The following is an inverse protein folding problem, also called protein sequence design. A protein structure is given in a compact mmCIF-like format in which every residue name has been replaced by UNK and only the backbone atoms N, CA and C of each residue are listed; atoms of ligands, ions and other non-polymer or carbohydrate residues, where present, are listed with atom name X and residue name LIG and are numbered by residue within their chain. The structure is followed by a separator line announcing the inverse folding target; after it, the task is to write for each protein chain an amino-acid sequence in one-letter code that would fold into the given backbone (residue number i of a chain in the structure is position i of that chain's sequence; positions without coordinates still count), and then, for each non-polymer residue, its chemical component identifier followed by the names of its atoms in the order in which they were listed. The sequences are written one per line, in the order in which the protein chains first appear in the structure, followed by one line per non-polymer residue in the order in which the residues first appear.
data_IF_350944734045
#
_entry.id   IF_350944734045
#
_cell.length_a   1.000
_cell.length_b   1.000
_cell.length_c   1.000
_cell.angle_alpha   90.00
_cell.angle_beta   90.00
_cell.angle_gamma   90.00
#
_symmetry.space_group_name_H-M   'P 1'
#
loop_
_entity.id
_entity.type
_entity.pdbx_description
1 polymer ?
#
# COMPACT_ATOMS: atom_id res chain seq x y z
N UNK A 1 -18.80 80.48 11.82
CA UNK A 1 -18.59 78.85 12.07
C UNK A 1 -19.65 77.92 11.18
N UNK A 2 -18.96 77.37 10.57
CA UNK A 2 -19.27 76.30 9.67
C UNK A 2 -19.46 74.58 10.72
N UNK A 3 -20.58 74.22 11.28
CA UNK A 3 -20.19 73.38 12.30
C UNK A 3 -20.51 72.42 11.35
N UNK A 4 -19.47 71.20 11.05
CA UNK A 4 -19.45 70.39 10.03
C UNK A 4 -20.10 68.83 11.01
N UNK A 5 -21.30 68.48 10.11
CA UNK A 5 -22.01 67.34 11.14
C UNK A 5 -21.27 66.24 10.39
N UNK A 6 -20.77 65.15 11.30
CA UNK A 6 -19.89 64.16 11.06
C UNK A 6 -21.72 63.08 10.97
N UNK A 7 -21.87 62.27 10.10
CA UNK A 7 -22.90 61.43 9.88
C UNK A 7 -22.09 59.83 10.15
N UNK A 8 -22.64 59.63 11.31
CA UNK A 8 -22.25 58.46 11.33
C UNK A 8 -23.19 56.94 10.89
N UNK A 9 -22.53 55.98 10.38
CA UNK A 9 -23.02 54.52 10.25
C UNK A 9 -23.79 53.75 11.03
N UNK A 10 -24.69 53.02 11.37
CA UNK A 10 -25.18 52.27 11.89
C UNK A 10 -24.05 51.05 12.26
N UNK A 11 -24.52 50.28 13.50
CA UNK A 11 -23.69 49.33 13.42
C UNK A 11 -24.19 47.87 12.82
N UNK A 12 -22.99 47.21 12.48
CA UNK A 12 -23.36 45.70 11.42
C UNK A 12 -23.46 44.74 12.93
N UNK A 13 -24.82 43.56 11.93
CA UNK A 13 -24.78 42.52 12.66
C UNK A 13 -23.71 41.84 13.72
N UNK A 14 -24.08 41.62 15.00
CA UNK A 14 -22.60 40.96 15.64
C UNK A 14 -22.14 39.28 15.59
N UNK A 15 -21.16 39.35 14.66
CA UNK A 15 -20.41 38.23 14.61
C UNK A 15 -19.94 37.47 15.38
N UNK A 16 -20.15 36.06 16.08
CA UNK A 16 -19.55 35.48 16.73
C UNK A 16 -18.40 34.82 16.39
N UNK A 17 -17.11 35.01 16.80
CA UNK A 17 -15.87 34.32 16.32
C UNK A 17 -15.57 33.50 17.68
N UNK A 18 -15.40 32.10 17.27
CA UNK A 18 -14.94 31.53 18.28
C UNK A 18 -13.30 31.19 18.13
N UNK A 19 -12.24 31.17 19.00
CA UNK A 19 -11.24 31.07 18.62
C UNK A 19 -10.36 30.05 19.59
N UNK A 20 -10.14 29.04 19.00
CA UNK A 20 -9.31 27.97 19.65
C UNK A 20 -7.59 28.10 19.63
N UNK A 21 -7.19 28.06 20.96
CA UNK A 21 -5.46 28.15 21.40
C UNK A 21 -4.71 26.85 20.73
N UNK A 22 -5.47 25.82 20.18
CA UNK A 22 -4.33 24.76 19.88
C UNK A 22 -4.87 24.86 18.55
N UNK A 23 -3.12 24.77 17.71
CA UNK A 23 -2.88 24.10 16.20
C UNK A 23 -3.71 22.79 15.99
N UNK A 24 -4.59 23.33 14.99
CA UNK A 24 -5.29 22.48 14.35
C UNK A 24 -4.52 20.69 13.85
N UNK A 25 -4.55 19.65 14.09
CA UNK A 25 -3.84 19.05 13.14
C UNK A 25 -4.80 18.12 11.83
N UNK A 26 -4.12 18.30 11.22
CA UNK A 26 -4.72 17.91 9.64
C UNK A 26 -4.82 16.21 9.73
N UNK A 27 -5.77 16.05 8.85
CA UNK A 27 -6.27 14.29 8.48
C UNK A 27 -5.57 14.06 7.66
N UNK A 28 -4.19 13.34 6.95
CA UNK A 28 -3.84 12.63 6.09
C UNK A 28 -5.11 11.36 5.46
N UNK A 29 -5.29 11.64 4.22
CA UNK A 29 -5.51 10.11 3.82
C UNK A 29 -5.23 9.52 2.46
N UNK A 30 -4.89 8.17 1.83
CA UNK A 30 -4.30 7.99 1.01
C UNK A 30 -5.16 7.06 0.08
N UNK A 31 -5.16 7.43 -1.27
CA UNK A 31 -5.98 6.26 -2.20
C UNK A 31 -5.14 6.52 -3.58
N UNK A 32 -5.31 5.11 -4.08
CA UNK A 32 -5.35 3.86 -3.46
C UNK A 32 -4.01 3.56 -2.34
N UNK A 33 -3.97 2.56 -1.43
CA UNK A 33 -2.75 2.14 -0.13
C UNK A 33 -2.06 1.50 -0.77
N UNK A 34 -2.48 1.30 -2.01
CA UNK A 34 -1.25 0.49 -2.98
C UNK A 34 -0.90 -0.64 -3.01
N UNK A 35 -0.54 -1.84 -3.84
CA UNK A 35 -0.10 -3.06 -3.88
C UNK A 35 1.25 -3.16 -5.24
N UNK A 36 1.03 -2.35 -6.21
CA UNK A 36 1.46 -2.62 -7.45
C UNK A 36 2.47 -1.57 -8.20
N UNK A 37 3.73 -2.10 -7.88
CA UNK A 37 4.95 -0.67 -8.58
C UNK A 37 4.61 0.37 -9.49
N UNK A 38 4.63 1.69 -9.36
CA UNK A 38 4.61 2.47 -10.40
C UNK A 38 3.51 3.10 -10.38
N UNK A 39 2.40 2.55 -10.33
CA UNK A 39 1.33 3.71 -10.65
C UNK A 39 1.03 4.94 -9.54
N UNK A 40 0.09 5.49 -9.89
CA UNK A 40 0.04 6.91 -8.76
C UNK A 40 -0.96 7.30 -7.74
N UNK A 41 -0.71 7.23 -6.28
CA UNK A 41 -1.09 7.86 -5.09
C UNK A 41 -1.36 9.36 -5.23
N UNK A 42 -3.17 9.07 -4.53
CA UNK A 42 -3.58 10.35 -4.34
C UNK A 42 -3.44 10.76 -2.73
N UNK A 43 -2.94 11.84 -2.22
CA UNK A 43 -3.05 11.76 -1.16
C UNK A 43 -3.88 12.79 -1.07
N UNK A 44 -4.66 13.47 0.18
CA UNK A 44 -5.85 14.26 0.05
C UNK A 44 -5.63 14.65 1.68
N UNK A 45 -5.07 15.85 1.85
CA UNK A 45 -5.41 16.27 3.58
C UNK A 45 -6.31 17.31 3.76
N UNK A 46 -7.33 17.16 4.94
CA UNK A 46 -8.20 17.85 5.84
C UNK A 46 -7.83 18.13 6.84
N UNK A 47 -8.21 19.66 7.07
CA UNK A 47 -8.52 20.50 8.36
C UNK A 47 -9.41 20.74 8.46
N UNK A 48 -10.01 20.54 9.91
CA UNK A 48 -10.89 20.38 10.75
C UNK A 48 -11.79 22.10 10.81
N UNK A 49 -12.97 22.03 10.36
CA UNK A 49 -13.09 23.75 10.18
C UNK A 49 -12.92 24.12 8.54
N UNK A 50 -12.82 23.46 7.38
CA UNK A 50 -12.31 23.93 6.40
C UNK A 50 -12.43 25.32 6.08
N UNK A 51 -11.82 26.59 6.43
CA UNK A 51 -11.87 28.06 5.65
C UNK A 51 -11.27 28.45 4.35
N UNK A 52 -11.67 29.29 3.61
CA UNK A 52 -11.37 29.71 2.42
C UNK A 52 -9.37 30.03 3.15
N UNK A 53 -8.60 29.91 1.85
CA UNK A 53 -7.34 30.47 2.45
C UNK A 53 -6.07 29.60 2.76
N UNK A 54 -6.66 28.29 3.08
CA UNK A 54 -5.48 27.09 3.50
C UNK A 54 -5.16 26.99 2.23
N UNK A 55 -3.37 26.63 2.37
CA UNK A 55 -2.31 26.18 1.64
C UNK A 55 -1.53 24.68 2.12
N UNK A 56 -1.62 23.33 1.81
CA UNK A 56 -1.34 22.43 2.25
C UNK A 56 -0.14 22.43 1.40
N UNK A 57 0.91 21.31 2.29
CA UNK A 57 2.20 21.35 2.20
C UNK A 57 2.50 19.35 2.22
N UNK A 58 3.24 19.12 1.27
CA UNK A 58 2.94 17.57 1.23
C UNK A 58 5.02 17.07 1.56
N UNK A 59 4.81 15.66 1.82
CA UNK A 59 5.84 15.36 2.53
C UNK A 59 6.30 14.33 2.28
N UNK A 60 7.29 13.63 2.10
CA UNK A 60 7.90 12.03 2.32
C UNK A 60 8.14 12.16 3.54
N UNK A 61 7.68 11.24 4.64
CA UNK A 61 8.32 11.47 6.14
C UNK A 61 9.21 10.60 6.00
N UNK A 62 9.68 9.37 5.54
CA UNK A 62 10.24 8.39 5.48
C UNK A 62 11.20 7.74 4.17
N UNK A 63 12.59 7.70 4.25
CA UNK A 63 13.52 7.50 5.44
C UNK A 63 14.01 8.52 6.48
N UNK A 64 13.95 9.71 5.92
CA UNK A 64 13.75 10.46 7.18
C UNK A 64 13.06 11.69 6.62
N UNK A 65 12.68 12.50 8.10
CA UNK A 65 11.66 13.66 8.29
C UNK A 65 12.03 14.65 8.20
N UNK A 66 13.34 15.29 7.55
CA UNK A 66 13.71 16.24 7.03
C UNK A 66 13.59 16.73 6.06
N UNK A 67 12.81 17.85 5.74
CA UNK A 67 12.04 18.43 5.07
C UNK A 67 12.11 18.26 3.96
N UNK A 68 11.77 17.01 3.15
CA UNK A 68 11.50 15.76 1.94
C UNK A 68 10.02 16.29 1.77
N UNK A 69 9.96 18.06 1.15
CA UNK A 69 8.54 18.62 0.36
C UNK A 69 8.60 17.89 -0.75
N UNK A 70 7.64 17.25 -0.83
CA UNK A 70 6.88 16.62 -2.57
C UNK A 70 7.42 18.06 -3.46
N UNK A 71 7.99 17.37 -4.61
CA UNK A 71 7.93 18.60 -6.10
C UNK A 71 6.51 19.29 -6.04
N UNK A 72 6.38 20.61 -6.26
CA UNK A 72 5.64 21.08 -6.66
C UNK A 72 4.98 22.00 -5.09
N UNK A 73 5.16 21.35 -4.35
CA UNK A 73 5.21 21.72 -2.65
C UNK A 73 4.99 22.92 -1.85
N UNK A 74 6.81 23.56 -2.62
CA UNK A 74 7.55 24.89 -1.94
C UNK A 74 6.37 25.91 -1.49
N UNK A 75 5.47 26.18 -2.25
CA UNK A 75 4.45 27.39 -2.31
C UNK A 75 3.13 26.99 -1.74
N UNK A 76 3.02 25.85 -1.39
CA UNK A 76 2.25 25.14 -0.38
C UNK A 76 0.92 24.79 -1.70
N UNK A 77 0.17 24.03 -2.08
CA UNK A 77 -0.96 23.77 -2.80
C UNK A 77 -2.28 24.36 -2.39
N UNK A 78 -2.87 25.45 -3.06
CA UNK A 78 -4.28 25.41 -2.48
C UNK A 78 -5.57 23.77 -3.08
N UNK A 79 -5.50 23.53 -3.87
CA UNK A 79 -6.31 22.21 -3.42
C UNK A 79 -5.37 21.14 -2.52
N UNK A 80 -6.70 20.65 -1.92
CA UNK A 80 -6.23 20.03 -0.89
C UNK A 80 -5.81 17.97 -1.43
N UNK A 81 -5.12 18.25 -2.58
CA UNK A 81 -5.13 16.48 -3.30
C UNK A 81 -3.35 16.68 -3.37
N UNK A 82 -2.40 15.63 -3.53
CA UNK A 82 -1.61 15.68 -4.51
C UNK A 82 -1.55 14.31 -4.89
N UNK A 83 -0.94 14.05 -6.02
CA UNK A 83 -0.64 13.06 -6.76
C UNK A 83 0.89 12.41 -6.92
N UNK A 84 0.83 11.70 -6.14
CA UNK A 84 2.31 10.98 -6.45
C UNK A 84 2.62 10.09 -7.54
N UNK A 85 3.72 10.38 -8.42
CA UNK A 85 3.86 8.91 -9.35
C UNK A 85 5.10 8.69 -9.35
N UNK A 86 5.05 7.43 -10.06
CA UNK A 86 6.59 6.50 -10.12
C UNK A 86 7.03 5.97 -8.60
N UNK A 87 6.00 6.13 -7.79
CA UNK A 87 6.72 5.42 -5.89
C UNK A 87 7.03 3.55 -6.64
N UNK A 88 8.24 3.07 -6.43
CA UNK A 88 8.49 2.01 -6.22
C UNK A 88 8.71 1.24 -5.12
N UNK A 89 8.76 1.75 -3.90
CA UNK A 89 8.68 0.95 -2.45
C UNK A 89 8.19 1.56 -1.44
N UNK A 90 7.78 0.78 -0.53
CA UNK A 90 7.18 1.41 0.97
C UNK A 90 7.45 2.75 1.02
N UNK A 91 6.60 3.92 1.41
CA UNK A 91 6.64 5.14 1.84
C UNK A 91 5.71 5.66 2.24
N UNK A 92 6.52 6.55 3.98
CA UNK A 92 5.50 7.48 4.46
C UNK A 92 5.51 9.24 3.97
N UNK A 93 3.87 9.37 4.36
CA UNK A 93 3.70 10.34 3.93
C UNK A 93 3.01 11.35 5.13
N UNK A 94 3.74 12.98 5.18
CA UNK A 94 2.58 13.48 6.07
C UNK A 94 2.18 15.02 5.20
N UNK A 95 1.10 15.56 5.83
CA UNK A 95 0.40 16.78 5.58
C UNK A 95 0.64 17.79 6.46
N UNK A 96 1.03 19.31 5.73
CA UNK A 96 0.79 20.25 7.19
C UNK A 96 -0.12 21.33 6.40
N UNK A 97 -0.52 22.41 6.69
CA UNK A 97 -1.87 23.25 6.14
C UNK A 97 -0.97 24.45 7.07
N UNK A 98 -0.98 25.92 5.97
CA UNK A 98 -0.85 26.97 5.97
C UNK A 98 -1.68 28.21 5.88
N UNK A 99 -1.69 29.19 6.51
CA UNK A 99 -2.58 30.35 5.95
C UNK A 99 -1.91 31.41 6.38
N UNK A 100 -2.86 33.03 6.04
CA UNK A 100 -1.90 34.39 6.07
C UNK A 100 -0.80 34.36 5.94
N UNK A 101 -0.38 35.87 6.56
CA UNK A 101 0.60 36.49 5.86
C UNK A 101 0.96 37.49 7.32
N UNK A 102 2.04 37.04 7.93
CA UNK A 102 3.11 35.90 7.65
C UNK A 102 2.17 34.37 7.66
N UNK A 103 2.83 33.46 7.35
CA UNK A 103 1.85 32.16 7.25
C UNK A 103 2.08 31.74 8.41
N UNK A 104 0.58 31.20 9.36
CA UNK A 104 0.66 30.36 10.44
C UNK A 104 0.16 28.99 10.29
N UNK A 105 1.37 28.14 10.83
CA UNK A 105 1.48 26.30 9.96
C UNK A 105 0.10 25.93 11.25
N UNK A 106 -0.40 24.53 10.93
CA UNK A 106 -0.83 23.61 12.02
C UNK A 106 -0.07 22.59 12.13
N UNK A 107 -0.18 21.91 12.90
CA UNK A 107 0.57 20.47 13.10
C UNK A 107 0.70 19.64 11.96
N UNK A 108 2.21 18.61 12.12
CA UNK A 108 1.74 18.02 10.85
C UNK A 108 0.77 16.77 11.04
N UNK A 109 0.19 16.32 10.31
CA UNK A 109 -0.43 15.34 9.88
C UNK A 109 0.09 13.79 10.72
N UNK A 110 -0.53 12.36 11.29
CA UNK A 110 -0.10 11.28 11.63
C UNK A 110 0.26 10.95 9.58
N UNK A 111 1.21 10.38 10.22
CA UNK A 111 2.16 9.30 8.92
C UNK A 111 1.09 8.44 8.27
N UNK A 112 0.77 8.19 7.21
CA UNK A 112 0.07 7.36 6.22
C UNK A 112 1.46 6.76 5.49
N UNK A 113 1.01 5.51 5.36
CA UNK A 113 2.08 4.42 4.36
C UNK A 113 1.62 4.43 2.87
N UNK A 114 2.16 4.31 2.21
CA UNK A 114 1.90 3.28 0.62
C UNK A 114 2.43 2.09 0.83
N UNK A 115 2.27 1.09 0.44
CA UNK A 115 2.83 -0.10 0.57
C UNK A 115 3.55 -0.76 -0.82
N UNK A 116 4.64 -0.87 -1.11
CA UNK A 116 5.12 -2.21 -2.11
C UNK A 116 4.91 -3.61 -1.89
N UNK A 117 4.57 -4.47 -2.65
CA UNK A 117 4.62 -5.75 -2.77
C UNK A 117 5.73 -6.46 -3.00
N UNK A 118 6.55 -5.29 -3.81
CA UNK A 118 8.01 -5.64 -4.60
C UNK A 118 9.11 -5.57 -3.39
N UNK A 119 9.86 -7.42 -3.44
CA UNK A 119 10.90 -7.26 -2.90
C UNK A 119 12.10 -6.48 -2.63
N UNK A 120 12.31 -5.36 -1.43
CA UNK A 120 13.71 -4.83 -1.39
C UNK A 120 14.70 -5.52 -1.18
N UNK A 121 16.15 -4.72 -2.36
CA UNK A 121 17.27 -5.37 -2.23
C UNK A 121 18.00 -4.87 -0.85
N UNK A 122 17.72 -4.50 0.24
CA UNK A 122 18.37 -4.76 1.55
C UNK A 122 17.37 -5.41 2.51
N UNK A 123 15.99 -5.70 2.13
CA UNK A 123 15.35 -6.50 3.11
C UNK A 123 14.13 -6.82 2.61
N UNK A 124 13.97 -7.85 2.69
CA UNK A 124 12.43 -8.89 2.48
C UNK A 124 11.47 -9.09 3.59
N UNK A 125 10.32 -9.18 3.75
CA UNK A 125 9.41 -9.61 4.53
C UNK A 125 9.03 -11.15 4.13
N UNK A 126 8.97 -11.89 4.79
CA UNK A 126 8.56 -13.40 4.62
C UNK A 126 7.60 -13.81 5.09
N UNK A 127 6.05 -14.10 5.19
CA UNK A 127 5.18 -14.63 5.46
C UNK A 127 4.81 -16.27 5.70
N UNK A 128 4.83 -16.92 6.75
CA UNK A 128 4.89 -18.01 6.82
C UNK A 128 3.78 -18.82 7.55
N UNK A 129 2.74 -19.42 6.91
CA UNK A 129 2.85 -20.10 5.10
C UNK A 129 2.62 -18.92 4.61
N UNK A 130 3.09 -19.28 3.37
CA UNK A 130 3.28 -18.42 2.26
C UNK A 130 2.21 -18.10 1.71
N UNK A 131 1.56 -17.37 2.40
CA UNK A 131 -0.09 -17.15 1.85
C UNK A 131 -0.43 -15.48 2.90
N UNK A 132 -1.31 -14.72 1.84
CA UNK A 132 -1.68 -13.11 2.44
C UNK A 132 -3.06 -13.66 3.29
N UNK A 133 -4.03 -14.54 2.84
CA UNK A 133 -4.87 -14.77 3.65
C UNK A 133 -5.42 -16.06 4.58
N UNK A 134 -5.57 -16.10 5.56
CA UNK A 134 -5.66 -17.11 6.69
C UNK A 134 -7.08 -16.97 7.51
N UNK A 135 -7.06 -18.52 7.90
CA UNK A 135 -8.46 -18.33 9.06
C UNK A 135 -8.36 -17.85 10.63
N UNK A 136 -9.41 -17.54 11.08
CA UNK A 136 -9.35 -17.54 12.80
C UNK A 136 -8.37 -18.33 13.13
N UNK A 137 -7.73 -18.37 14.21
CA UNK A 137 -6.46 -19.22 14.99
C UNK A 137 -5.87 -19.62 14.65
N UNK A 138 -5.78 -19.18 12.42
CA UNK A 138 -4.45 -19.72 12.06
C UNK A 138 -3.10 -19.36 12.86
N UNK A 139 -1.61 -20.23 12.89
CA UNK A 139 -0.79 -19.76 13.39
C UNK A 139 -0.01 -18.88 12.34
N UNK A 140 0.02 -18.28 12.15
CA UNK A 140 1.54 -17.41 11.17
C UNK A 140 1.91 -16.14 11.61
N UNK A 141 3.57 -16.10 10.91
CA UNK A 141 4.47 -15.65 11.62
C UNK A 141 5.03 -15.12 10.14
N UNK A 142 5.59 -13.45 10.59
CA UNK A 142 6.21 -13.12 9.80
C UNK A 142 7.26 -13.20 10.25
N UNK A 143 8.96 -12.86 8.89
CA UNK A 143 9.88 -12.83 9.66
C UNK A 143 10.53 -11.52 8.63
N UNK A 144 11.84 -10.66 9.01
CA UNK A 144 12.33 -9.97 8.37
C UNK A 144 13.42 -10.32 8.14
N UNK A 145 13.94 -10.58 6.38
CA UNK A 145 15.35 -10.95 6.35
C UNK A 145 16.21 -9.61 5.31
N UNK A 146 17.03 -9.88 5.79
CA UNK A 146 18.14 -9.08 5.15
C UNK A 146 19.53 -8.46 5.60
N UNK A 147 20.46 -7.26 4.79
CA UNK A 147 21.64 -7.41 5.17
C UNK A 147 22.30 -6.99 6.43
N UNK A 148 21.45 -6.35 7.13
CA UNK A 148 21.48 -5.27 8.36
C UNK A 148 20.73 -6.92 9.69
N UNK A 149 21.28 -6.14 10.88
CA UNK A 149 20.53 -7.14 11.72
C UNK A 149 19.71 -6.63 12.90
N UNK A 150 19.23 -5.78 11.86
CA UNK A 150 18.28 -4.16 12.94
C UNK A 150 16.88 -3.86 12.46
N UNK A 151 16.49 -5.03 11.37
CA UNK A 151 14.85 -5.22 11.07
C UNK A 151 13.78 -5.19 11.92
N UNK A 152 12.62 -4.65 12.28
CA UNK A 152 11.83 -4.48 13.09
C UNK A 152 10.58 -4.90 12.16
N UNK A 153 9.81 -5.61 12.49
CA UNK A 153 8.29 -6.07 11.95
C UNK A 153 7.39 -4.89 12.83
N UNK A 154 6.77 -3.72 11.60
CA UNK A 154 5.44 -2.96 11.89
C UNK A 154 4.63 -3.91 11.55
N UNK A 155 3.13 -3.00 11.93
CA UNK A 155 2.29 -3.29 11.18
C UNK A 155 1.21 -2.15 11.22
N UNK A 156 -0.28 -2.36 10.51
CA UNK A 156 -0.85 -1.19 10.53
C UNK A 156 -2.12 -2.11 10.37
N UNK A 157 -2.81 -2.21 11.23
CA UNK A 157 -4.61 -2.85 11.36
C UNK A 157 -5.49 -2.13 11.00
N UNK A 158 -7.01 -2.50 10.40
CA UNK A 158 -7.53 -1.53 9.47
C UNK A 158 -8.23 -0.18 10.19
N UNK A 159 -8.44 -0.46 11.76
CA UNK A 159 -8.70 0.72 12.24
C UNK A 159 -7.77 2.13 12.55
N UNK A 160 -6.63 1.66 11.76
CA UNK A 160 -5.50 2.96 11.40
C UNK A 160 -4.06 2.84 12.40
N UNK A 161 -4.74 1.95 13.70
CA UNK A 161 -3.71 1.79 14.78
C UNK A 161 -2.42 1.41 14.10
N UNK A 162 -1.48 1.38 14.95
CA UNK A 162 0.00 1.36 14.60
C UNK A 162 0.14 -0.02 15.13
N UNK A 163 0.01 -1.26 15.23
CA UNK A 163 0.64 -2.54 15.82
C UNK A 163 2.00 -2.28 15.49
N UNK A 164 2.45 -1.59 16.65
CA UNK A 164 4.09 -2.38 17.16
C UNK A 164 4.43 -3.68 17.88
N UNK A 165 4.97 -4.00 16.59
CA UNK A 165 5.15 -5.35 16.68
C UNK A 165 6.34 -5.95 17.78
N UNK A 166 7.07 -4.92 18.19
CA UNK A 166 7.81 -4.14 19.16
C UNK A 166 7.82 -4.96 20.54
N UNK A 167 6.45 -5.18 21.23
CA UNK A 167 6.09 -4.79 22.20
C UNK A 167 5.25 -6.26 23.32
N UNK A 168 5.30 -7.67 22.17
CA UNK A 168 4.62 -8.46 22.74
C UNK A 168 4.64 -9.76 21.43
N UNK A 169 5.93 -11.43 22.74
CA UNK A 169 5.73 -12.41 22.07
C UNK A 169 6.73 -12.38 20.36
N UNK A 170 7.92 -11.72 20.51
CA UNK A 170 9.11 -11.84 19.75
C UNK A 170 9.25 -13.48 19.85
N UNK A 171 9.55 -14.50 19.04
CA UNK A 171 10.01 -15.96 18.97
C UNK A 171 11.81 -15.46 18.97
N UNK A 172 12.15 -14.35 17.72
CA UNK A 172 13.67 -14.39 17.79
C UNK A 172 13.46 -12.72 17.61
N UNK A 173 14.74 -11.90 17.26
CA UNK A 173 14.93 -10.29 16.74
C UNK A 173 13.96 -10.36 15.54
N UNK A 174 14.11 -11.51 14.89
CA UNK A 174 13.21 -10.68 13.34
C UNK A 174 12.18 -11.83 13.39
N UNK A 175 11.59 -12.42 14.26
CA UNK A 175 10.34 -13.27 13.77
C UNK A 175 9.50 -13.01 14.52
N UNK A 176 7.96 -12.86 13.91
CA UNK A 176 6.81 -12.09 14.97
C UNK A 176 5.51 -13.19 14.67
N UNK A 177 5.04 -13.64 15.86
CA UNK A 177 3.38 -14.04 15.63
C UNK A 177 2.38 -13.37 15.49
N UNK A 178 1.56 -13.64 14.56
CA UNK A 178 0.32 -12.91 14.28
C UNK A 178 -0.44 -13.79 15.04
N UNK A 179 -1.33 -12.79 15.23
CA UNK A 179 -2.35 -13.41 16.61
C UNK A 179 -3.80 -13.05 15.77
N UNK A 180 -4.19 -14.38 15.27
CA UNK A 180 -5.34 -14.14 14.27
C UNK A 180 -6.97 -14.34 15.01
N UNK A 181 -7.27 -14.65 16.55
CA UNK A 181 -8.16 -14.47 17.10
C UNK A 181 -8.72 -13.42 17.25
N UNK A 182 -8.52 -12.23 17.33
CA UNK A 182 -9.01 -11.17 16.76
C UNK A 182 -9.25 -9.97 15.79
N UNK A 183 -9.92 -10.75 14.82
CA UNK A 183 -10.00 -10.48 13.42
C UNK A 183 -9.71 -8.94 12.95
N UNK A 184 -8.65 -8.58 12.40
CA UNK A 184 -7.65 -7.22 12.17
C UNK A 184 -7.52 -7.73 10.51
N UNK A 185 -7.86 -7.00 9.46
CA UNK A 185 -6.78 -6.92 8.45
C UNK A 185 -5.62 -5.98 8.65
N UNK A 186 -4.58 -6.74 8.36
CA UNK A 186 -3.23 -5.56 9.03
C UNK A 186 -2.06 -5.67 7.47
N UNK A 187 -1.47 -4.82 7.27
CA UNK A 187 -0.61 -4.90 6.64
C UNK A 187 0.58 -4.68 7.37
N UNK A 188 2.07 -5.69 6.90
CA UNK A 188 3.29 -5.82 7.95
C UNK A 188 4.03 -5.49 6.89
N UNK A 189 5.20 -5.00 7.08
CA UNK A 189 6.35 -4.95 6.59
C UNK A 189 7.66 -4.34 8.06
N UNK A 190 9.17 -4.31 7.44
CA UNK A 190 9.97 -4.58 8.15
C UNK A 190 10.35 -3.19 7.83
N UNK A 191 11.17 -2.33 9.08
CA UNK A 191 11.98 -1.07 9.15
C UNK A 191 12.90 -1.18 10.00
N UNK A 192 13.84 -0.47 9.03
CA UNK A 192 15.43 -0.48 9.67
C UNK A 192 15.58 0.78 10.71
N UNK A 193 16.28 0.69 11.48
CA UNK A 193 16.59 2.10 12.14
C UNK A 193 17.06 3.09 11.57
N UNK A 194 17.61 2.88 10.33
CA UNK A 194 18.26 3.83 9.06
C UNK A 194 16.97 4.55 8.53
N UNK A 195 15.46 3.91 8.75
CA UNK A 195 14.36 4.27 8.02
C UNK A 195 13.81 3.72 6.55
N UNK A 196 14.91 2.88 6.54
CA UNK A 196 14.35 2.04 5.17
C UNK A 196 13.22 1.01 5.36
N UNK A 197 12.77 0.54 4.09
CA UNK A 197 11.54 -0.34 4.58
C UNK A 197 11.69 -1.58 3.43
N UNK A 198 11.36 -3.03 4.38
CA UNK A 198 10.59 -3.97 3.12
C UNK A 198 9.89 -3.91 1.86
N UNK A 199 9.10 -5.03 1.32
CA UNK A 199 7.81 -5.37 0.97
C UNK A 199 6.89 -5.11 2.13
N UNK A 200 6.07 -4.74 1.81
CA UNK A 200 4.63 -4.91 2.49
C UNK A 200 3.73 -6.34 1.77
N UNK A 201 3.25 -6.46 3.39
CA UNK A 201 2.55 -8.05 2.74
C UNK A 201 0.95 -7.37 3.75
N UNK A 202 -0.07 -7.40 2.78
CA UNK A 202 -1.28 -7.59 3.44
C UNK A 202 -2.07 -8.39 3.64
N UNK A 203 -2.10 -9.10 5.29
CA UNK A 203 -2.69 -9.95 6.16
C UNK A 203 -4.35 -9.95 6.06
N UNK A 204 -5.01 -11.00 5.91
CA UNK A 204 -6.44 -10.61 6.16
C UNK A 204 -7.09 -12.42 6.49
N UNK A 205 -7.77 -11.82 7.55
CA UNK A 205 -8.53 -13.22 7.96
C UNK A 205 -9.95 -13.64 7.89
N UNK A 206 -10.04 -14.34 7.38
CA UNK A 206 -11.85 -14.62 7.37
C UNK A 206 -12.02 -16.27 6.75
N UNK A 207 -13.37 -16.54 6.87
CA UNK A 207 -13.78 -17.55 7.09
C UNK A 207 -13.70 -18.47 5.81
N UNK A 208 -13.53 -17.73 4.56
CA UNK A 208 -12.86 -18.76 3.11
C UNK A 208 -12.00 -17.77 2.79
N UNK A 209 -10.84 -18.45 2.07
CA UNK A 209 -9.98 -17.61 1.96
C UNK A 209 -9.78 -18.00 0.38
N UNK A 210 -8.72 -17.31 -0.55
CA UNK A 210 -7.72 -17.56 -1.51
C UNK A 210 -6.58 -17.84 -0.89
N UNK A 211 -5.87 -19.00 -1.09
CA UNK A 211 -4.72 -19.48 -0.95
C UNK A 211 -3.92 -18.75 -2.51
N UNK A 212 -3.40 -17.64 -2.35
CA UNK A 212 -2.76 -16.83 -3.20
C UNK A 212 -1.17 -16.85 -2.95
N UNK A 213 0.22 -16.74 -3.50
CA UNK A 213 0.86 -16.76 -2.61
C UNK A 213 1.47 -15.03 -2.56
N UNK A 214 2.29 -14.90 -1.49
CA UNK A 214 2.44 -13.95 -0.86
C UNK A 214 3.18 -12.82 -1.57
N UNK A 215 4.21 -13.56 -2.23
CA UNK A 215 5.02 -12.31 -3.41
C UNK A 215 5.13 -12.60 -4.85
N UNK A 216 4.95 -12.00 -5.85
CA UNK A 216 4.91 -11.77 -6.91
C UNK A 216 5.63 -13.06 -8.09
N UNK A 217 4.95 -13.92 -8.43
CA UNK A 217 5.10 -14.72 -9.45
C UNK A 217 5.59 -14.64 -10.82
N UNK A 218 6.88 -14.99 -11.38
CA UNK A 218 7.51 -14.68 -12.55
C UNK A 218 6.94 -15.20 -13.45
N UNK A 219 6.96 -14.95 -14.56
CA UNK A 219 6.35 -14.51 -15.93
C UNK A 219 6.64 -15.94 -16.87
N UNK A 220 5.98 -17.07 -17.02
CA UNK A 220 6.49 -18.27 -17.93
C UNK A 220 6.14 -19.40 -16.60
N UNK A 221 6.72 -19.01 -15.44
CA UNK A 221 6.09 -19.79 -14.34
C UNK A 221 4.53 -20.30 -14.27
N UNK A 222 4.38 -20.93 -13.22
CA UNK A 222 3.56 -21.39 -12.92
C UNK A 222 2.89 -21.40 -11.36
N UNK A 223 1.50 -20.70 -10.93
CA UNK A 223 0.97 -20.57 -9.58
C UNK A 223 -0.19 -21.42 -9.96
N UNK A 224 -0.73 -22.33 -8.85
CA UNK A 224 -1.82 -23.13 -8.13
C UNK A 224 -2.56 -21.81 -6.88
N UNK A 225 -3.72 -21.71 -7.46
CA UNK A 225 -4.51 -20.77 -6.28
C UNK A 225 -5.70 -21.71 -5.59
N UNK A 226 -5.49 -21.60 -4.63
CA UNK A 226 -6.50 -22.55 -3.55
C UNK A 226 -7.89 -21.90 -3.04
N UNK A 227 -9.12 -22.61 -2.81
CA UNK A 227 -9.83 -22.17 -2.33
C UNK A 227 -10.61 -23.05 -1.22
N UNK A 228 -10.42 -22.55 0.42
CA UNK A 228 -10.46 -23.20 0.97
C UNK A 228 -11.63 -22.88 2.27
N UNK A 229 -12.12 -23.48 3.00
CA UNK A 229 -13.46 -22.53 3.21
C UNK A 229 -12.91 -23.49 4.95
N UNK A 230 -12.57 -22.71 5.75
CA UNK A 230 -13.00 -22.89 7.35
C UNK A 230 -13.10 -24.53 7.90
N UNK A 231 -12.41 -25.54 8.32
CA UNK A 231 -12.82 -26.94 8.95
C UNK A 231 -14.30 -27.07 9.19
N UNK A 232 -14.78 -26.16 9.88
CA UNK A 232 -15.90 -25.90 11.28
C UNK A 232 -17.20 -25.62 10.76
N UNK A 233 -17.13 -25.27 8.75
CA UNK A 233 -18.55 -24.90 8.51
C UNK A 233 -17.94 -25.60 6.51
N UNK A 234 -17.35 -27.29 6.76
CA UNK A 234 -17.75 -27.56 6.03
C UNK A 234 -18.97 -28.72 5.56
N UNK A 235 -19.58 -28.76 4.86
CA UNK A 235 -20.62 -29.05 4.51
C UNK A 235 -19.97 -30.67 3.79
N UNK A 236 -21.19 -31.50 4.19
CA UNK A 236 -20.68 -33.46 3.41
C UNK A 236 -20.76 -33.44 2.09
N UNK A 237 -20.99 -32.02 1.37
CA UNK A 237 -21.61 -32.18 -0.18
C UNK A 237 -20.65 -31.52 -1.19
N UNK A 238 -20.40 -32.40 -2.51
CA UNK A 238 -19.59 -31.00 -3.55
C UNK A 238 -20.00 -29.62 -3.30
N UNK A 239 -19.16 -29.41 -2.71
CA UNK A 239 -19.20 -28.03 -3.38
C UNK A 239 -19.07 -27.06 -3.96
N UNK A 240 -19.55 -26.23 -4.79
CA UNK A 240 -19.34 -25.37 -5.90
C UNK A 240 -18.64 -24.29 -5.60
N UNK A 241 -17.25 -24.62 -6.06
CA UNK A 241 -15.92 -23.07 -5.95
C UNK A 241 -16.00 -22.71 -7.57
N UNK A 242 -16.31 -21.36 -7.29
CA UNK A 242 -16.09 -20.04 -8.14
C UNK A 242 -14.53 -19.42 -7.98
N UNK A 243 -13.63 -19.56 -8.99
CA UNK A 243 -12.82 -18.63 -9.18
C UNK A 243 -13.22 -17.46 -10.08
N UNK A 244 -12.89 -16.30 -9.14
CA UNK A 244 -12.56 -14.73 -9.69
C UNK A 244 -11.70 -14.39 -10.33
N UNK A 245 -11.09 -13.70 -11.68
CA UNK A 245 -10.61 -12.88 -12.25
C UNK A 245 -10.58 -11.28 -12.47
N UNK A 246 -10.50 -10.47 -11.76
CA UNK A 246 -10.91 -9.26 -12.09
C UNK A 246 -12.59 -9.31 -12.11
N UNK A 247 -13.14 -9.48 -10.81
CA UNK A 247 -14.97 -9.78 -11.18
C UNK A 247 -15.49 -10.68 -11.93
N UNK A 248 -14.41 -11.28 -13.07
CA UNK A 248 -15.17 -12.08 -13.96
C UNK A 248 -14.65 -13.84 -13.42
N UNK A 249 -16.13 -14.62 -14.18
CA UNK A 249 -15.75 -16.28 -14.15
C UNK A 249 -14.68 -16.47 -14.41
N UNK A 250 -13.48 -17.29 -14.17
CA UNK A 250 -12.56 -17.96 -14.85
C UNK A 250 -12.97 -19.25 -14.22
N UNK A 251 -13.08 -19.99 -13.19
CA UNK A 251 -13.82 -21.67 -13.40
C UNK A 251 -14.40 -21.31 -12.40
N UNK A 252 -15.50 -22.70 -12.22
CA UNK A 252 -16.78 -22.33 -11.77
C UNK A 252 -17.29 -24.12 -12.15
N UNK A 253 -16.58 -24.75 -11.10
CA UNK A 253 -17.00 -26.18 -10.79
C UNK A 253 -16.75 -27.04 -9.48
N UNK A 254 -16.03 -28.04 -8.84
CA UNK A 254 -15.78 -28.70 -7.78
C UNK A 254 -13.98 -28.23 -7.70
N UNK A 255 -13.35 -27.96 -8.23
CA UNK A 255 -12.14 -28.24 -8.16
C UNK A 255 -11.66 -26.78 -6.97
N UNK A 256 -11.16 -27.12 -5.94
CA UNK A 256 -11.11 -26.56 -5.45
C UNK A 256 -9.46 -25.92 -4.97
N UNK A 257 -8.99 -26.06 -6.27
CA UNK A 257 -7.80 -25.24 -7.28
C UNK A 257 -7.87 -24.94 -8.55
N UNK A 258 -7.37 -23.51 -9.07
CA UNK A 258 -7.01 -22.82 -10.41
C UNK A 258 -5.39 -23.01 -10.43
N UNK A 259 -5.29 -24.00 -12.09
CA UNK A 259 -4.07 -23.75 -11.99
C UNK A 259 -3.57 -23.04 -12.94
N UNK A 260 -2.70 -21.98 -13.19
CA UNK A 260 -2.55 -20.84 -14.33
C UNK A 260 -0.70 -21.87 -14.59
N UNK A 261 -0.64 -22.45 -15.52
CA UNK A 261 0.56 -23.01 -16.05
C UNK A 261 0.95 -21.96 -17.53
N UNK A 262 2.42 -21.28 -17.27
CA UNK A 262 2.55 -20.38 -18.18
C UNK A 262 2.23 -19.03 -17.71
N UNK A 263 2.37 -18.43 -16.60
CA UNK A 263 1.86 -17.14 -16.22
C UNK A 263 2.03 -15.75 -17.10
N UNK A 264 1.46 -15.09 -17.48
CA UNK A 264 1.68 -13.84 -18.17
C UNK A 264 0.91 -12.62 -17.40
N UNK A 265 1.93 -11.38 -18.26
CA UNK A 265 1.50 -10.34 -17.67
C UNK A 265 -0.07 -10.22 -17.66
N UNK A 266 -1.45 -10.50 -18.15
CA UNK A 266 -2.84 -10.48 -18.44
C UNK A 266 -3.12 -11.46 -17.19
N UNK A 267 -2.14 -12.24 -16.89
CA UNK A 267 -2.94 -13.10 -15.57
C UNK A 267 -2.46 -12.04 -14.32
N UNK A 268 -2.14 -11.18 -14.56
CA UNK A 268 -2.18 -10.19 -13.17
C UNK A 268 -3.46 -9.12 -13.19
N UNK A 269 -4.03 -9.34 -11.91
CA UNK A 269 -4.61 -8.61 -11.18
C UNK A 269 -5.33 -8.79 -9.91
N UNK A 270 -6.41 -8.67 -9.52
CA UNK A 270 -7.59 -8.95 -8.17
C UNK A 270 -8.36 -10.70 -8.80
N UNK A 271 -7.80 -11.88 -7.86
CA UNK A 271 -8.33 -12.84 -7.49
C UNK A 271 -9.18 -13.18 -6.16
N UNK A 272 -10.59 -13.45 -6.29
CA UNK A 272 -10.76 -13.93 -5.17
C UNK A 272 -11.67 -15.50 -5.47
N UNK A 273 -12.07 -16.47 -4.35
CA UNK A 273 -13.32 -17.13 -4.86
C UNK A 273 -14.12 -16.93 -4.09
N UNK A 274 -15.25 -17.99 -4.09
CA UNK A 274 -16.26 -18.43 -3.73
C UNK A 274 -16.68 -20.00 -3.18
N UNK A 275 -16.96 -20.24 -2.36
CA UNK A 275 -17.03 -21.62 -1.51
C UNK A 275 -18.46 -21.51 -1.39
N UNK A 276 -19.68 -22.53 -1.79
CA UNK A 276 -20.99 -22.79 -1.71
C UNK A 276 -21.80 -21.27 -1.35
N UNK A 277 -21.37 -20.19 -1.87
CA UNK A 277 -21.85 -18.82 -1.72
C UNK A 277 -21.49 -17.96 -1.05
N UNK A 278 -20.56 -18.34 -0.17
CA UNK A 278 -19.66 -17.38 0.70
C UNK A 278 -18.38 -17.00 -0.11
N UNK A 279 -18.11 -15.86 -0.14
CA UNK A 279 -17.03 -14.92 -1.55
C UNK A 279 -15.78 -14.79 0.11
N UNK A 280 -14.43 -15.53 -0.51
CA UNK A 280 -13.02 -14.91 0.17
C UNK A 280 -12.98 -13.21 -0.35
N UNK A 281 -12.06 -12.51 0.57
CA UNK A 281 -11.54 -11.41 0.07
C UNK A 281 -10.97 -11.71 -1.21
N UNK A 282 -10.55 -10.25 -1.91
CA UNK A 282 -9.43 -10.07 -2.67
C UNK A 282 -8.23 -10.03 -2.86
N UNK A 283 -7.49 -10.55 -3.38
CA UNK A 283 -5.89 -11.10 -3.21
C UNK A 283 -5.42 -10.58 -4.85
N UNK A 284 -4.66 -9.52 -4.86
CA UNK A 284 -3.90 -8.64 -5.94
C UNK A 284 -2.83 -10.09 -6.42
N UNK A 285 -2.42 -10.98 -7.70
CA UNK A 285 -1.55 -11.44 -8.02
C UNK A 285 -0.33 -10.69 -8.72
N UNK A 286 0.75 -10.08 -8.88
CA UNK A 286 1.23 -9.63 -9.05
C UNK A 286 2.62 -10.52 -10.72
N UNK A 287 2.98 -10.68 -11.20
CA UNK A 287 3.10 -10.78 -12.26
C UNK A 287 4.98 -9.97 -12.68
N UNK A 288 6.29 -10.77 -11.77
CA UNK A 288 7.25 -10.32 -12.21
C UNK A 288 8.20 -10.56 -13.56
N UNK A 289 8.79 -9.57 -14.26
CA UNK A 289 9.33 -10.11 -15.32
C UNK A 289 10.67 -10.30 -15.12
N UNK A 290 11.45 -11.11 -15.24
CA UNK A 290 12.89 -11.42 -15.36
C UNK A 290 13.38 -10.64 -16.74
N UNK A 291 14.26 -9.84 -16.15
CA UNK A 291 15.36 -8.94 -17.07
C UNK A 291 16.53 -10.24 -17.26
N UNK A 292 16.27 -10.53 -18.72
CA UNK A 292 17.05 -11.47 -19.63
C UNK A 292 18.48 -10.32 -19.75
N UNK A 293 19.28 -10.36 -18.67
CA UNK A 293 20.62 -9.88 -19.48
C UNK A 293 21.42 -10.39 -20.61
N UNK A 294 21.40 -10.92 -21.58
CA UNK A 294 22.06 -11.21 -22.40
C UNK A 294 23.41 -11.10 -22.54
N UNK A 295 24.32 -11.71 -21.49
CA UNK A 295 25.55 -11.56 -21.71
C UNK A 295 26.40 -12.26 -23.05
N UNK A 296 26.57 -11.22 -24.04
CA UNK A 296 27.46 -11.94 -25.13
C UNK A 296 28.95 -11.73 -24.77
N UNK A 297 29.24 -13.18 -24.87
CA UNK A 297 30.70 -12.84 -24.40
C UNK A 297 32.06 -13.21 -25.53
N UNK A 298 31.84 -11.45 -25.73
CA UNK A 298 33.29 -11.62 -26.65
C UNK A 298 33.79 -10.32 -25.75
N UNK A 299 34.73 -10.57 -26.50
CA UNK A 299 36.23 -10.31 -25.40
C UNK A 299 36.34 -8.69 -25.32
N UNK A 300 37.12 -8.49 -24.39
CA UNK A 300 37.89 -7.39 -24.10
C UNK A 300 37.06 -5.54 -25.04
N UNK A 301 36.71 -4.64 -24.21
CA UNK A 301 36.35 -3.75 -24.11
C UNK A 301 35.08 -3.11 -23.45
N UNK A 302 35.66 -2.10 -22.32
CA UNK A 302 33.90 -1.56 -21.68
C UNK A 302 33.01 -0.57 -22.15
N UNK A 303 32.25 -1.23 -23.29
CA UNK A 303 31.58 -0.03 -23.57
C UNK A 303 30.30 -0.12 -23.04
N UNK A 304 29.58 0.65 -22.15
CA UNK A 304 28.02 0.72 -21.43
C UNK A 304 27.35 1.06 -22.64
N UNK A 305 26.85 -0.09 -23.62
CA UNK A 305 25.76 0.18 -24.81
C UNK A 305 24.64 1.05 -23.51
N UNK A 306 24.49 2.14 -24.69
CA UNK A 306 22.72 2.92 -23.77
C UNK A 306 21.52 2.09 -24.79
N UNK A 307 21.44 0.61 -24.71
CA UNK A 307 20.38 0.27 -25.51
C UNK A 307 19.54 0.00 -23.91
N UNK A 308 18.07 -0.19 -24.28
CA UNK A 308 17.43 -0.36 -23.66
C UNK A 308 17.24 -1.90 -23.49
N UNK A 309 17.96 -2.51 -22.72
CA UNK A 309 17.70 -3.94 -22.64
C UNK A 309 16.15 -4.65 -22.36
N UNK A 310 15.99 -5.28 -23.31
CA UNK A 310 14.72 -5.73 -23.43
C UNK A 310 13.92 -6.52 -22.44
N UNK A 311 12.86 -6.02 -21.68
CA UNK A 311 11.44 -6.18 -20.62
C UNK A 311 10.59 -7.72 -21.62
N UNK A 312 11.12 -8.42 -21.16
CA UNK A 312 10.19 -9.20 -21.68
C UNK A 312 8.81 -9.49 -20.40
N UNK A 313 7.61 -8.78 -21.07
CA UNK A 313 6.73 -8.34 -21.24
C UNK A 313 5.54 -8.59 -21.85
N UNK A 314 6.26 -8.41 -23.44
CA UNK A 314 5.33 -8.27 -24.39
C UNK A 314 5.83 -8.47 -25.96
N UNK A 315 6.27 -10.06 -25.91
CA UNK A 315 7.24 -10.41 -27.31
C UNK A 315 6.33 -11.27 -27.81
N UNK A 316 4.94 -11.11 -27.73
CA UNK A 316 4.01 -12.53 -28.42
C UNK A 316 2.88 -11.67 -28.97
N UNK A 317 2.43 -10.70 -28.76
CA UNK A 317 1.45 -9.93 -29.69
C UNK A 317 1.90 -8.98 -31.11
N UNK A 318 3.35 -9.07 -31.20
CA UNK A 318 2.91 -8.24 -32.74
C UNK A 318 4.04 -9.11 -33.77
N UNK A 319 4.15 -10.30 -34.05
CA UNK A 319 4.92 -11.08 -35.02
C UNK A 319 3.81 -11.75 -35.93
N UNK A 320 2.35 -11.12 -36.43
CA UNK A 320 1.63 -12.05 -36.77
C UNK A 320 0.88 -10.77 -38.37
N UNK A 321 1.25 -10.37 -38.93
CA UNK A 321 1.20 -10.22 -40.24
C UNK A 321 1.95 -8.87 -41.56
N UNK A 322 1.62 -9.64 -42.63
CA UNK A 322 2.86 -9.83 -43.53
C UNK A 322 4.09 -9.99 -43.91
#
# INVERSE_FOLDING_TARGET
MKSAQHNTTEWSDSVKLTVYDNKPRPVLTVSPSWLSPGASVTLKCEVEHPSAGWRFYWYKAVPDVTDNLLPGSSSGTEQDSYIVHGQTHTAGYVCKAGRGNPVIYTMYSETKFVWSGDVHPSASLTVIPDRVQHFTYDSVFVSCEGTSAEWRVRGIIDDGSLSSCSDWRMLNRSTFKIETYNPSNAVYWCESESGEFSNAVNITVHGVILVSPAHPVTEGGSVTLGCKLQKLKRAQYPSRVVFYHNDKIVQDDIRVKLNITAVSKSDEGFYRCEYSGEKSPQSWISVKCEYISTISSETETYFISSFPSLLSCDLRAHKTHH
#
